data_IF_801502359302
#
_entry.id   IF_801502359302
#
_cell.length_a   1.000
_cell.length_b   1.000
_cell.length_c   1.000
_cell.angle_alpha   90.00
_cell.angle_beta   90.00
_cell.angle_gamma   90.00
#
_symmetry.space_group_name_H-M   'P 1'
#
loop_
_entity.id
_entity.type
_entity.pdbx_description
1 polymer ?
#
# COMPACT_ATOMS: atom_id res chain seq x y z
N UNK A 1 2.48 9.04 35.38
CA UNK A 1 2.38 8.59 33.76
C UNK A 1 1.43 8.53 32.86
N UNK A 2 0.59 9.22 31.77
CA UNK A 2 -0.28 9.29 31.01
C UNK A 2 -0.37 7.63 30.62
N UNK A 3 -1.71 7.07 30.19
CA UNK A 3 -1.50 5.55 29.35
C UNK A 3 -1.02 5.89 27.91
N UNK A 4 -1.17 7.37 27.49
CA UNK A 4 -0.01 7.45 26.10
C UNK A 4 0.95 7.40 26.34
N UNK A 5 1.55 8.06 27.70
CA UNK A 5 3.09 7.92 27.31
C UNK A 5 3.61 6.82 28.11
N UNK A 6 2.87 5.58 28.64
CA UNK A 6 3.23 4.28 29.03
C UNK A 6 3.52 3.71 27.41
N UNK A 7 2.14 3.65 27.01
CA UNK A 7 2.27 3.26 25.04
C UNK A 7 3.79 3.62 24.22
N UNK A 8 3.53 4.73 24.40
CA UNK A 8 4.70 4.85 23.60
C UNK A 8 5.73 5.20 24.20
N UNK A 9 5.93 5.01 25.67
CA UNK A 9 7.58 4.47 26.11
C UNK A 9 7.70 2.92 25.81
N UNK A 10 7.41 2.19 25.99
CA UNK A 10 6.81 0.56 25.82
C UNK A 10 7.19 0.24 24.41
N UNK A 11 6.00 0.89 23.36
CA UNK A 11 6.60 0.49 21.87
C UNK A 11 7.23 1.05 21.15
N UNK A 12 8.41 2.27 21.76
CA UNK A 12 9.52 2.96 21.33
C UNK A 12 10.86 2.36 21.85
N UNK A 13 10.67 1.50 22.46
CA UNK A 13 11.74 0.54 23.43
C UNK A 13 12.93 0.05 22.52
N UNK A 14 14.18 0.29 22.94
CA UNK A 14 15.30 -0.04 22.04
C UNK A 14 15.24 -1.38 21.83
N UNK A 15 15.02 -2.57 22.40
CA UNK A 15 14.82 -4.06 21.84
C UNK A 15 13.69 -4.06 20.62
N UNK A 16 12.45 -3.08 20.70
CA UNK A 16 11.62 -3.06 19.77
C UNK A 16 12.08 -2.67 18.39
N UNK A 17 13.06 -2.00 18.02
CA UNK A 17 13.76 -0.91 17.22
C UNK A 17 14.73 -1.78 16.72
N UNK A 18 15.37 -2.94 17.52
CA UNK A 18 16.08 -4.09 17.21
C UNK A 18 15.83 -4.95 16.32
N UNK A 19 14.54 -5.79 16.87
CA UNK A 19 13.45 -6.65 16.41
C UNK A 19 12.98 -6.11 15.01
N UNK A 20 12.72 -5.33 14.96
CA UNK A 20 11.94 -4.73 13.52
C UNK A 20 12.62 -4.61 12.52
N UNK A 21 14.42 -3.92 13.01
CA UNK A 21 15.27 -3.54 12.11
C UNK A 21 15.60 -4.91 11.81
N UNK A 22 16.23 -5.86 11.94
CA UNK A 22 16.36 -7.07 12.24
C UNK A 22 15.49 -7.81 10.89
N UNK A 23 14.03 -7.78 10.79
CA UNK A 23 13.34 -8.04 9.83
C UNK A 23 13.52 -7.10 8.63
N UNK A 24 13.53 -6.00 8.83
CA UNK A 24 13.21 -5.26 7.75
C UNK A 24 14.66 -5.20 6.71
N UNK A 25 15.85 -5.30 7.57
CA UNK A 25 17.11 -6.12 6.96
C UNK A 25 17.06 -7.43 6.34
N UNK A 26 16.24 -8.17 6.56
CA UNK A 26 16.04 -9.65 6.10
C UNK A 26 14.62 -9.28 4.69
N UNK A 27 14.17 -7.97 4.66
CA UNK A 27 12.90 -7.99 3.55
C UNK A 27 14.14 -6.92 2.36
N UNK A 28 14.83 -6.45 2.42
CA UNK A 28 16.02 -5.45 2.07
C UNK A 28 17.17 -6.69 1.31
N UNK A 29 17.27 -8.01 1.84
CA UNK A 29 17.97 -8.78 1.55
C UNK A 29 17.13 -9.59 0.50
N UNK A 30 15.82 -10.56 0.74
CA UNK A 30 15.41 -10.97 -0.03
C UNK A 30 14.81 -10.11 -1.74
N UNK A 31 14.88 -8.52 -1.08
CA UNK A 31 14.70 -7.94 -2.43
C UNK A 31 16.30 -8.17 -3.14
N UNK A 32 17.04 -7.87 -3.14
CA UNK A 32 18.36 -8.21 -3.62
C UNK A 32 18.34 -9.50 -4.24
N UNK A 33 18.18 -10.37 -3.15
CA UNK A 33 18.15 -11.92 -4.05
C UNK A 33 16.97 -11.60 -5.20
N UNK A 34 16.13 -11.86 -5.03
CA UNK A 34 15.39 -11.72 -5.90
C UNK A 34 15.12 -10.42 -7.06
N UNK A 35 16.11 -9.41 -7.30
CA UNK A 35 16.81 -8.50 -8.23
C UNK A 35 17.87 -9.55 -9.17
N UNK A 36 18.89 -10.29 -8.34
CA UNK A 36 19.79 -11.34 -8.85
C UNK A 36 18.93 -12.18 -9.86
N UNK A 37 17.62 -13.15 -9.25
CA UNK A 37 17.06 -14.37 -9.51
C UNK A 37 16.10 -13.39 -11.01
N UNK A 38 16.00 -12.56 -11.16
CA UNK A 38 15.11 -12.45 -12.17
C UNK A 38 16.54 -11.77 -13.09
N UNK A 39 17.50 -11.28 -13.03
CA UNK A 39 18.82 -11.12 -13.65
C UNK A 39 18.96 -12.52 -14.44
N UNK A 40 19.83 -13.25 -13.81
CA UNK A 40 19.45 -15.06 -14.22
C UNK A 40 18.70 -15.09 -15.24
N UNK A 41 17.61 -15.08 -14.68
CA UNK A 41 15.95 -15.68 -15.25
C UNK A 41 16.03 -15.29 -17.00
N UNK A 42 16.04 -13.71 -16.52
CA UNK A 42 15.75 -13.09 -18.12
C UNK A 42 16.95 -13.46 -19.22
N UNK A 43 18.40 -13.66 -18.82
CA UNK A 43 19.45 -14.24 -19.31
C UNK A 43 19.25 -16.39 -19.90
N UNK A 44 18.13 -16.46 -19.24
CA UNK A 44 17.86 -17.98 -19.60
C UNK A 44 17.01 -17.64 -20.34
N UNK A 45 15.99 -17.23 -20.32
CA UNK A 45 14.53 -16.49 -21.42
C UNK A 45 15.03 -15.88 -22.58
N UNK A 46 15.98 -15.53 -22.84
CA UNK A 46 16.91 -14.93 -24.42
C UNK A 46 15.96 -13.66 -24.26
N UNK A 47 16.10 -12.98 -23.43
CA UNK A 47 15.21 -11.45 -23.43
C UNK A 47 16.30 -10.82 -24.03
N UNK A 48 15.65 -9.40 -24.83
CA UNK A 48 16.84 -8.77 -24.90
C UNK A 48 17.12 -7.98 -23.46
N UNK A 49 18.92 -7.24 -22.95
CA UNK A 49 18.66 -6.87 -21.62
C UNK A 49 18.21 -5.68 -21.62
N UNK A 50 17.81 -4.71 -22.75
CA UNK A 50 17.03 -3.22 -22.83
C UNK A 50 15.93 -3.42 -22.75
N UNK A 51 15.14 -4.47 -22.25
CA UNK A 51 13.73 -4.65 -21.99
C UNK A 51 13.44 -4.93 -20.15
N UNK A 52 14.06 -5.56 -19.49
CA UNK A 52 13.93 -5.57 -17.88
C UNK A 52 14.77 -4.07 -17.17
N UNK A 53 15.84 -3.55 -17.99
CA UNK A 53 16.66 -2.02 -17.59
C UNK A 53 15.67 -1.50 -17.97
N UNK A 54 14.38 -1.16 -18.85
CA UNK A 54 13.74 -0.35 -18.76
C UNK A 54 12.39 -0.55 -17.91
N UNK A 55 11.71 -1.91 -18.23
CA UNK A 55 10.75 -1.81 -16.45
C UNK A 55 11.15 -1.93 -15.07
N UNK A 56 12.67 -2.29 -15.02
CA UNK A 56 13.03 -1.72 -13.39
C UNK A 56 13.38 -0.41 -13.45
N UNK A 57 13.63 0.76 -14.35
CA UNK A 57 13.92 1.78 -14.48
C UNK A 57 11.78 2.81 -14.12
N UNK A 58 10.99 1.80 -15.32
CA UNK A 58 9.98 2.73 -14.73
C UNK A 58 9.22 2.27 -13.46
N UNK A 59 9.47 0.89 -12.91
CA UNK A 59 8.87 0.14 -11.53
C UNK A 59 9.60 1.32 -10.83
N UNK A 60 11.39 1.72 -10.50
CA UNK A 60 11.60 2.37 -9.55
C UNK A 60 10.86 3.87 -9.22
N UNK A 61 10.72 4.27 -10.77
CA UNK A 61 10.21 5.71 -10.79
C UNK A 61 9.18 5.99 -10.69
N UNK A 62 7.77 4.95 -10.56
CA UNK A 62 6.81 4.66 -10.45
C UNK A 62 6.48 4.63 -9.03
N UNK A 63 7.11 3.90 -8.17
CA UNK A 63 7.13 3.17 -6.78
C UNK A 63 7.40 4.76 -5.97
N UNK A 64 8.02 5.68 -6.74
CA UNK A 64 8.34 7.33 -5.71
C UNK A 64 7.10 7.30 -5.25
N UNK A 65 5.84 7.48 -6.32
CA UNK A 65 4.85 7.94 -5.31
C UNK A 65 4.40 7.66 -4.48
N UNK A 66 3.74 6.66 -4.02
CA UNK A 66 3.27 5.33 -3.66
C UNK A 66 3.93 5.43 -2.16
N UNK A 67 5.18 5.50 -2.18
CA UNK A 67 6.12 5.53 -0.98
C UNK A 67 6.32 6.75 -0.55
N UNK A 68 5.86 8.06 -1.40
CA UNK A 68 5.39 9.14 -0.33
C UNK A 68 4.36 9.54 0.54
N UNK A 69 3.33 8.60 -0.21
CA UNK A 69 2.06 8.37 0.50
C UNK A 69 2.21 7.43 1.99
N UNK A 70 2.84 6.35 1.76
CA UNK A 70 3.11 5.55 2.79
C UNK A 70 4.31 6.06 3.74
N UNK A 71 4.25 6.96 3.69
CA UNK A 71 5.65 7.46 4.67
C UNK A 71 4.51 8.36 5.19
N UNK A 72 4.44 9.40 4.99
CA UNK A 72 2.74 10.73 5.60
C UNK A 72 2.25 9.86 6.41
N UNK A 73 1.73 8.50 6.14
CA UNK A 73 0.95 7.63 7.14
C UNK A 73 1.87 7.34 7.85
N UNK A 74 3.06 6.70 7.92
CA UNK A 74 4.09 6.12 8.36
C UNK A 74 4.71 7.35 9.85
N UNK A 75 4.49 8.73 9.62
CA UNK A 75 4.52 9.86 10.50
C UNK A 75 3.42 9.93 11.12
N UNK A 76 1.83 9.57 11.03
CA UNK A 76 0.96 9.19 12.32
C UNK A 76 1.16 7.97 12.57
N UNK A 77 1.14 6.82 12.18
CA UNK A 77 0.86 5.60 12.63
C UNK A 77 1.73 5.80 14.08
N UNK A 78 3.56 6.44 14.26
CA UNK A 78 4.53 6.25 14.82
C UNK A 78 3.94 7.18 16.23
N UNK A 79 3.08 7.97 16.16
CA UNK A 79 2.21 8.85 17.20
C UNK A 79 1.84 8.16 17.67
N UNK A 80 0.69 6.51 17.40
CA UNK A 80 -0.35 5.89 18.03
C UNK A 80 0.03 4.24 18.38
N UNK A 81 1.19 3.71 17.36
CA UNK A 81 1.24 2.83 17.73
C UNK A 81 2.66 2.16 17.90
N UNK A 82 3.67 3.16 17.96
CA UNK A 82 4.69 3.10 17.96
C UNK A 82 6.01 3.27 16.65
N UNK A 83 7.20 4.14 16.79
CA UNK A 83 7.97 3.87 15.91
C UNK A 83 8.73 2.50 14.80
N UNK A 84 9.01 1.68 15.77
CA UNK A 84 9.16 0.50 15.32
C UNK A 84 8.68 -0.52 14.75
N UNK A 85 7.41 -0.60 15.05
CA UNK A 85 6.23 -1.08 14.43
C UNK A 85 5.48 -0.53 13.03
N UNK A 86 5.60 0.63 13.45
CA UNK A 86 5.12 1.36 12.06
C UNK A 86 5.92 1.05 10.96
N UNK A 87 7.55 1.56 10.89
CA UNK A 87 8.55 1.02 10.73
C UNK A 87 8.47 0.09 9.45
N UNK A 88 8.38 -1.14 10.51
CA UNK A 88 8.36 -2.86 10.06
C UNK A 88 7.18 -2.65 9.28
N UNK A 89 5.89 -2.28 9.20
CA UNK A 89 4.74 -2.95 8.94
C UNK A 89 4.91 -1.99 7.32
N UNK A 90 5.22 -1.26 7.64
CA UNK A 90 5.13 -0.03 6.04
C UNK A 90 6.21 -0.41 5.19
N UNK A 91 7.28 -0.72 5.87
CA UNK A 91 8.36 -1.63 5.11
C UNK A 91 7.86 -2.73 4.48
N UNK A 92 7.58 -3.40 4.88
CA UNK A 92 6.88 -5.09 4.53
C UNK A 92 5.86 -5.17 3.45
N UNK A 93 4.85 -4.40 4.31
CA UNK A 93 3.33 -4.65 3.27
C UNK A 93 3.11 -3.19 2.21
N UNK A 94 3.68 -1.91 2.97
CA UNK A 94 3.64 -0.77 2.31
C UNK A 94 2.18 -0.17 2.02
N UNK A 95 1.21 -0.99 2.47
CA UNK A 95 0.09 -0.28 2.24
C UNK A 95 -0.49 0.28 3.27
N UNK A 96 -0.50 1.41 3.82
CA UNK A 96 -0.81 2.17 5.03
C UNK A 96 -2.40 2.10 5.03
N UNK A 97 -2.71 2.54 4.57
CA UNK A 97 -4.58 2.83 4.33
C UNK A 97 -5.13 1.57 5.22
N UNK A 98 -4.69 0.32 4.98
CA UNK A 98 -4.77 -1.09 5.29
C UNK A 98 -4.36 -1.01 7.23
N UNK A 99 -2.79 -0.63 7.49
CA UNK A 99 -2.39 -0.64 8.51
C UNK A 99 -3.14 -0.01 9.53
N UNK A 100 -3.33 1.13 8.80
CA UNK A 100 -4.53 2.42 9.71
C UNK A 100 -5.39 1.67 9.70
N UNK A 101 -6.66 1.07 8.83
CA UNK A 101 -7.48 -0.02 9.01
C UNK A 101 -7.65 -0.75 10.32
N UNK A 102 -6.44 -1.27 9.66
CA UNK A 102 -6.53 -2.58 11.16
C UNK A 102 -6.21 -2.46 12.61
N UNK A 103 -5.07 -1.17 12.54
CA UNK A 103 -4.98 -0.65 13.95
C UNK A 103 -6.37 -0.17 14.51
N UNK A 104 -7.03 0.59 13.34
CA UNK A 104 -8.52 1.20 13.98
C UNK A 104 -9.42 -0.05 14.51
N UNK A 105 -9.48 -1.11 13.52
CA UNK A 105 -10.39 -2.07 14.04
C UNK A 105 -9.74 -2.96 15.30
N UNK A 106 -8.50 -2.72 15.61
CA UNK A 106 -8.07 -3.35 16.80
C UNK A 106 -8.49 -2.36 18.17
N UNK A 107 -8.20 -0.92 17.99
CA UNK A 107 -8.73 -0.28 19.00
C UNK A 107 -10.47 -0.35 19.44
N UNK A 108 -11.08 -0.11 18.17
CA UNK A 108 -12.81 -0.45 18.03
C UNK A 108 -12.75 -1.79 19.01
N UNK A 109 -12.08 -3.07 18.85
CA UNK A 109 -12.29 -4.17 19.52
C UNK A 109 -11.71 -3.66 20.98
N UNK A 110 -11.47 -2.66 21.54
CA UNK A 110 -11.35 -2.35 22.83
C UNK A 110 -12.40 -1.60 23.18
N UNK A 111 -13.68 -1.17 22.35
CA UNK A 111 -13.97 0.12 22.55
C UNK A 111 -13.67 1.48 22.58
N UNK A 112 -12.53 1.49 22.09
CA UNK A 112 -11.71 2.78 22.39
C UNK A 112 -11.40 3.48 20.85
N UNK A 113 -11.03 4.65 20.47
CA UNK A 113 -10.37 5.03 19.34
C UNK A 113 -9.06 5.01 19.53
N UNK A 114 -8.56 5.04 18.28
CA UNK A 114 -6.79 4.87 17.82
C UNK A 114 -6.23 6.72 18.51
N UNK A 115 -5.16 6.54 19.46
CA UNK A 115 -4.44 7.67 19.69
C UNK A 115 -5.36 8.73 21.09
N UNK A 116 -6.68 8.23 21.78
CA UNK A 116 -6.99 8.79 22.43
C UNK A 116 -6.35 8.33 24.14
N UNK A 117 -6.55 9.06 25.23
CA UNK A 117 -6.04 8.72 26.85
C UNK A 117 -6.37 7.21 26.99
N UNK A 118 -7.32 7.05 26.60
CA UNK A 118 -8.28 5.79 27.05
C UNK A 118 -7.34 4.64 25.90
N UNK A 119 -6.50 4.49 25.10
CA UNK A 119 -5.57 3.74 24.60
C UNK A 119 -4.51 3.27 25.41
N UNK A 120 -5.34 2.32 26.07
CA UNK A 120 -3.80 1.17 27.09
C UNK A 120 -2.95 0.34 26.26
N UNK A 121 -2.85 -0.30 27.02
CA UNK A 121 -1.33 -0.93 26.80
C UNK A 121 -1.58 -2.46 25.98
N UNK A 122 -3.15 -2.78 26.51
CA UNK A 122 -3.73 -3.70 26.13
C UNK A 122 -4.46 -3.46 24.66
N UNK A 123 -4.88 -2.60 24.54
CA UNK A 123 -5.18 -1.77 23.23
C UNK A 123 -4.49 -1.44 22.33
N UNK A 124 -3.38 -1.65 22.95
CA UNK A 124 -2.18 -1.32 21.51
C UNK A 124 -1.71 -2.68 21.48
N UNK A 125 -1.40 -3.61 22.13
CA UNK A 125 -1.25 -5.24 21.76
C UNK A 125 -2.09 -5.52 20.84
N UNK A 126 -3.93 -5.46 21.46
CA UNK A 126 -4.64 -5.73 20.47
C UNK A 126 -4.89 -5.22 18.82
N UNK A 127 -4.45 -3.91 18.83
CA UNK A 127 -4.08 -3.64 17.95
C UNK A 127 -2.75 -4.16 16.93
N UNK A 128 -1.82 -4.59 17.38
CA UNK A 128 -1.02 -4.84 17.20
C UNK A 128 -0.80 -6.15 16.65
N UNK A 129 -2.13 -7.48 17.49
CA UNK A 129 -2.14 -8.74 17.15
C UNK A 129 -3.28 -8.69 15.88
N UNK A 130 -4.23 -7.40 15.63
CA UNK A 130 -5.36 -7.54 14.65
C UNK A 130 -4.31 -7.03 13.17
N UNK A 131 -3.37 -6.40 13.53
CA UNK A 131 -2.13 -6.06 12.29
C UNK A 131 -1.87 -7.12 12.09
N UNK A 132 -0.70 -7.77 12.49
CA UNK A 132 -0.35 -9.01 12.42
C UNK A 132 -1.58 -10.19 12.08
N UNK A 133 -2.46 -10.55 11.99
CA UNK A 133 -3.51 -11.19 11.49
C UNK A 133 -3.86 -10.88 10.10
N UNK A 134 -3.77 -9.54 9.91
CA UNK A 134 -4.43 -9.29 8.50
C UNK A 134 -2.78 -9.07 7.55
N UNK A 135 -1.73 -9.20 8.37
CA UNK A 135 -0.22 -9.89 7.38
C UNK A 135 -0.98 -11.02 6.87
N UNK A 136 -1.00 -12.06 8.09
CA UNK A 136 -0.67 -13.50 7.97
C UNK A 136 -2.04 -14.09 7.14
N UNK A 137 -3.50 -13.77 7.36
CA UNK A 137 -4.53 -13.78 6.86
C UNK A 137 -4.12 -14.05 5.41
N UNK A 138 -3.48 -12.55 4.69
CA UNK A 138 -2.93 -12.45 3.46
C UNK A 138 -2.16 -14.06 2.86
N UNK A 139 -1.15 -13.76 3.59
CA UNK A 139 -0.19 -15.13 3.19
C UNK A 139 -0.50 -16.61 3.04
N UNK A 140 -2.07 -16.57 4.29
CA UNK A 140 -2.11 -18.04 4.36
C UNK A 140 -3.24 -17.86 2.97
N UNK A 141 -4.09 -16.95 2.70
CA UNK A 141 -5.26 -16.69 1.58
C UNK A 141 -4.42 -17.31 0.05
N UNK A 142 -3.37 -16.25 -0.18
CA UNK A 142 -2.28 -16.77 -1.54
C UNK A 142 -1.74 -17.93 -1.36
N UNK A 143 -1.63 -18.32 -0.75
CA UNK A 143 -0.83 -19.72 -0.28
C UNK A 143 -1.76 -20.67 -0.71
N UNK A 144 -3.35 -21.00 -0.02
CA UNK A 144 -4.13 -21.71 -0.47
C UNK A 144 -4.60 -21.26 -1.64
N UNK A 145 -5.21 -20.24 -2.43
CA UNK A 145 -5.75 -20.08 -3.22
C UNK A 145 -5.03 -19.77 -4.49
N UNK A 146 -3.82 -19.52 -4.65
CA UNK A 146 -3.40 -19.45 -5.55
C UNK A 146 -3.49 -20.23 -7.07
N UNK A 147 -3.51 -21.45 -6.53
CA UNK A 147 -3.39 -23.09 -7.74
C UNK A 147 -4.84 -23.05 -7.87
N UNK A 148 -5.89 -22.55 -7.23
CA UNK A 148 -7.00 -22.18 -7.35
C UNK A 148 -7.36 -20.92 -8.72
N UNK A 149 -7.30 -20.27 -8.28
CA UNK A 149 -7.46 -19.08 -8.74
C UNK A 149 -6.48 -19.25 -10.20
N UNK A 150 -5.66 -20.15 -10.17
CA UNK A 150 -5.01 -20.09 -11.85
C UNK A 150 -6.12 -20.99 -12.50
N UNK A 151 -6.34 -22.05 -12.45
CA UNK A 151 -7.33 -22.58 -12.62
C UNK A 151 -8.70 -21.78 -12.92
N UNK A 152 -8.96 -21.53 -12.08
CA UNK A 152 -10.50 -20.26 -12.28
C UNK A 152 -9.80 -19.32 -13.27
N UNK A 153 -8.78 -19.14 -13.28
CA UNK A 153 -8.68 -17.58 -14.78
C UNK A 153 -8.57 -18.57 -15.61
N UNK A 154 -7.93 -19.59 -16.04
CA UNK A 154 -8.12 -20.65 -17.28
C UNK A 154 -9.36 -21.37 -17.35
N UNK A 155 -9.77 -21.19 -16.77
CA UNK A 155 -11.45 -21.54 -17.15
C UNK A 155 -12.56 -20.66 -17.36
N UNK A 156 -11.85 -19.48 -16.90
CA UNK A 156 -12.94 -17.84 -17.08
C UNK A 156 -12.87 -17.58 -18.54
N UNK A 157 -10.93 -17.56 -18.60
CA UNK A 157 -10.92 -17.29 -19.74
C UNK A 157 -11.00 -18.28 -21.00
N UNK A 158 -11.13 -19.57 -21.06
CA UNK A 158 -11.60 -19.92 -21.92
C UNK A 158 -9.99 -20.35 -23.16
N UNK A 159 -8.71 -20.04 -22.20
CA UNK A 159 -7.98 -19.15 -23.00
C UNK A 159 -7.81 -18.09 -23.79
N UNK A 160 -8.69 -17.07 -24.23
CA UNK A 160 -8.47 -15.91 -25.10
C UNK A 160 -7.76 -15.31 -23.79
N UNK A 161 -6.51 -14.40 -24.41
CA UNK A 161 -5.73 -13.72 -23.51
C UNK A 161 -6.16 -12.54 -23.60
N UNK A 162 -7.20 -11.90 -24.44
CA UNK A 162 -8.45 -10.78 -24.45
C UNK A 162 -9.00 -10.63 -22.99
N UNK A 163 -9.70 -11.52 -23.19
CA UNK A 163 -10.98 -11.70 -21.82
C UNK A 163 -9.88 -12.28 -20.51
N UNK A 164 -8.51 -12.78 -20.36
CA UNK A 164 -7.94 -12.37 -19.78
C UNK A 164 -7.50 -11.10 -19.16
N UNK A 165 -7.07 -10.02 -20.08
CA UNK A 165 -6.50 -8.85 -19.98
C UNK A 165 -7.60 -8.08 -19.19
N UNK A 166 -9.27 -8.26 -19.73
CA UNK A 166 -9.91 -7.87 -19.11
C UNK A 166 -10.93 -8.37 -18.03
N UNK A 167 -10.45 -9.68 -17.46
CA UNK A 167 -10.93 -10.03 -15.67
C UNK A 167 -9.42 -9.30 -15.20
N UNK A 168 -8.82 -9.41 -15.36
CA UNK A 168 -7.37 -8.97 -14.74
C UNK A 168 -8.22 -7.50 -13.89
N UNK A 169 -7.91 -6.79 -15.22
CA UNK A 169 -8.57 -4.83 -15.38
C UNK A 169 -9.49 -4.83 -14.05
N UNK A 170 -10.99 -5.45 -14.62
CA UNK A 170 -12.16 -5.43 -13.98
C UNK A 170 -11.33 -5.42 -11.95
N UNK A 171 -10.86 -6.88 -12.25
CA UNK A 171 -10.87 -7.37 -10.54
C UNK A 171 -9.91 -6.23 -10.23
N UNK A 172 -8.59 -5.76 -10.39
CA UNK A 172 -8.05 -4.47 -10.03
C UNK A 172 -8.74 -3.25 -9.67
N UNK A 173 -9.82 -2.98 -10.71
CA UNK A 173 -10.77 -1.65 -10.07
C UNK A 173 -11.68 -2.08 -9.49
N UNK A 174 -12.03 -3.15 -9.26
CA UNK A 174 -12.98 -3.65 -8.26
C UNK A 174 -12.35 -3.65 -6.88
N UNK A 175 -11.18 -3.64 -6.87
CA UNK A 175 -10.55 -4.00 -5.34
C UNK A 175 -9.80 -2.86 -5.48
N UNK A 176 -9.71 -1.73 -6.22
CA UNK A 176 -9.25 -0.60 -5.13
C UNK A 176 -10.32 0.50 -5.50
N UNK A 177 -11.62 0.09 -6.15
CA UNK A 177 -13.01 0.53 -5.83
C UNK A 177 -13.54 0.39 -4.24
N UNK A 178 -13.26 -0.78 -4.07
CA UNK A 178 -13.65 -1.08 -2.55
C UNK A 178 -12.80 -0.37 -1.45
N UNK A 179 -11.72 -0.53 -1.52
CA UNK A 179 -10.25 0.09 -0.90
C UNK A 179 -10.97 1.56 -0.49
N UNK A 180 -11.26 2.41 -1.93
CA UNK A 180 -11.67 3.94 -1.67
C UNK A 180 -13.45 4.03 -1.42
N UNK A 181 -13.70 2.83 -1.63
CA UNK A 181 -15.28 2.72 -0.96
C UNK A 181 -15.37 3.22 0.61
N UNK A 182 -14.41 3.12 1.55
CA UNK A 182 -14.24 3.17 2.79
C UNK A 182 -13.80 5.05 2.79
N UNK A 183 -13.28 5.69 2.08
CA UNK A 183 -12.87 6.96 2.14
C UNK A 183 -13.65 7.98 1.56
N UNK A 184 -14.38 7.78 0.31
CA UNK A 184 -15.69 8.53 -0.34
C UNK A 184 -16.99 8.25 0.71
N UNK A 185 -16.87 7.20 1.68
CA UNK A 185 -17.93 7.56 2.50
C UNK A 185 -17.65 8.38 3.74
N UNK A 186 -16.41 8.74 4.04
CA UNK A 186 -15.93 9.29 4.73
C UNK A 186 -15.87 10.77 4.83
N UNK A 187 -16.24 11.87 3.38
CA UNK A 187 -16.73 12.67 3.43
C UNK A 187 -16.48 13.38 2.22
N UNK A 188 -16.98 14.74 1.59
CA UNK A 188 -17.18 15.04 0.22
C UNK A 188 -15.36 15.03 -0.43
N UNK A 189 -14.54 15.65 0.58
CA UNK A 189 -13.09 16.30 0.46
C UNK A 189 -12.60 14.87 -0.25
N UNK A 190 -12.49 13.85 0.31
CA UNK A 190 -11.84 12.54 -0.09
C UNK A 190 -12.39 11.87 -1.25
N UNK A 191 -13.66 12.34 -1.32
CA UNK A 191 -14.48 11.82 -2.79
C UNK A 191 -13.78 12.53 -3.80
N UNK A 192 -13.70 13.89 -3.59
CA UNK A 192 -13.12 14.77 -4.74
C UNK A 192 -11.91 14.12 -4.95
N UNK A 193 -10.89 13.58 -4.30
CA UNK A 193 -9.62 13.14 -4.30
C UNK A 193 -9.99 12.34 -5.04
N UNK A 194 -10.53 11.26 -4.59
CA UNK A 194 -10.46 9.92 -5.29
C UNK A 194 -10.82 9.92 -6.87
N UNK A 195 -12.24 10.94 -6.83
CA UNK A 195 -12.68 11.22 -8.65
C UNK A 195 -11.48 11.63 -9.44
N UNK A 196 -10.87 12.90 -8.75
CA UNK A 196 -9.96 13.83 -9.07
C UNK A 196 -8.94 13.37 -9.71
N UNK A 197 -8.32 12.25 -8.79
CA UNK A 197 -7.18 11.26 -8.75
C UNK A 197 -7.14 10.43 -9.90
N UNK A 198 -8.58 9.58 -10.24
CA UNK A 198 -8.97 8.61 -11.46
C UNK A 198 -9.12 9.42 -12.43
N UNK A 199 -9.54 10.80 -12.52
CA UNK A 199 -10.35 11.30 -13.71
C UNK A 199 -8.72 11.45 -14.30
N UNK A 200 -7.86 12.55 -13.63
CA UNK A 200 -6.54 12.78 -13.81
C UNK A 200 -5.73 12.15 -14.43
N UNK A 201 -5.67 10.63 -13.86
CA UNK A 201 -4.90 9.45 -14.50
C UNK A 201 -5.40 9.03 -16.06
N UNK A 202 -6.74 8.86 -16.28
CA UNK A 202 -6.99 8.63 -17.23
C UNK A 202 -7.10 9.84 -18.18
N UNK A 203 -7.00 11.06 -18.29
CA UNK A 203 -6.86 12.06 -19.16
C UNK A 203 -5.27 12.33 -18.79
N UNK A 204 -4.47 11.99 -18.36
CA UNK A 204 -2.76 11.63 -18.23
C UNK A 204 -2.34 10.66 -19.01
N UNK A 205 -2.87 9.28 -19.43
CA UNK A 205 -2.62 7.99 -19.77
C UNK A 205 -3.15 8.23 -21.33
N UNK A 206 -4.62 9.24 -21.70
CA UNK A 206 -4.85 8.93 -22.96
C UNK A 206 -4.79 10.54 -23.67
N UNK A 207 -4.06 11.21 -22.92
CA UNK A 207 -3.93 12.65 -23.88
C UNK A 207 -1.99 12.62 -23.60
N UNK A 208 -1.46 12.56 -22.94
CA UNK A 208 -0.38 13.47 -22.63
C UNK A 208 0.71 12.33 -22.71
N UNK A 209 0.20 10.81 -21.84
CA UNK A 209 1.07 9.93 -22.52
C UNK A 209 1.20 9.46 -23.40
N UNK A 210 0.80 9.15 -24.17
CA UNK A 210 0.30 9.15 -26.29
C UNK A 210 1.15 10.13 -26.84
N UNK A 211 1.48 11.25 -26.41
CA UNK A 211 2.04 12.39 -27.24
C UNK A 211 3.72 12.32 -26.61
N UNK A 212 3.94 12.04 -25.43
CA UNK A 212 5.28 11.96 -24.85
C UNK A 212 4.88 10.71 -23.75
N UNK A 213 5.38 9.39 -24.79
CA UNK A 213 5.74 8.36 -23.66
C UNK A 213 6.77 8.25 -22.09
N UNK A 214 7.78 9.48 -22.25
CA UNK A 214 8.54 9.34 -21.43
C UNK A 214 7.44 10.26 -20.00
N UNK A 215 6.55 10.31 -20.48
CA UNK A 215 5.74 11.10 -18.73
C UNK A 215 4.79 9.57 -18.05
N UNK A 216 4.63 8.54 -19.00
CA UNK A 216 3.96 7.51 -18.69
C UNK A 216 4.48 6.88 -17.27
N UNK A 217 6.12 7.38 -16.74
CA UNK A 217 6.80 6.92 -15.70
C UNK A 217 6.37 7.74 -14.45
N UNK A 218 6.31 9.05 -14.57
CA UNK A 218 5.88 10.00 -13.70
C UNK A 218 4.35 10.33 -13.55
N UNK A 219 3.27 9.47 -14.54
CA UNK A 219 2.01 9.71 -14.37
C UNK A 219 1.71 9.55 -13.19
N UNK A 220 1.89 8.31 -12.55
CA UNK A 220 1.08 8.13 -11.28
C UNK A 220 1.46 8.79 -9.95
N UNK A 221 2.53 9.40 -9.99
CA UNK A 221 2.93 10.46 -9.02
C UNK A 221 2.22 11.65 -9.29
N UNK A 222 1.71 12.11 -10.68
CA UNK A 222 1.55 13.69 -11.24
C UNK A 222 -0.49 13.59 -10.84
N UNK A 223 -0.83 12.30 -10.74
CA UNK A 223 -2.26 11.66 -10.68
C UNK A 223 -2.46 12.03 -8.83
N UNK A 224 -1.53 11.08 -7.91
CA UNK A 224 -1.42 11.99 -6.72
C UNK A 224 -1.15 12.84 -6.20
N UNK A 225 -0.92 14.09 -7.07
CA UNK A 225 -0.55 15.35 -6.47
C UNK A 225 -1.81 16.15 -6.98
N UNK A 226 -2.50 15.77 -8.05
CA UNK A 226 -3.59 16.61 -8.59
C UNK A 226 -5.03 16.41 -7.32
N UNK A 227 -5.03 14.73 -7.15
CA UNK A 227 -5.71 14.39 -6.27
C UNK A 227 -5.42 14.98 -4.82
N UNK A 228 -4.54 15.51 -4.40
CA UNK A 228 -4.52 16.37 -2.76
C UNK A 228 -4.52 17.05 -3.37
N UNK A 229 -4.28 18.34 -4.24
CA UNK A 229 -4.54 19.39 -4.80
C UNK A 229 -6.21 19.74 -4.70
N UNK A 230 -7.00 19.08 -5.44
CA UNK A 230 -8.66 19.04 -5.10
C UNK A 230 -8.66 19.00 -3.90
N UNK A 231 -8.57 17.85 -3.21
CA UNK A 231 -8.67 17.50 -1.82
C UNK A 231 -8.36 18.93 -0.89
N UNK A 232 -7.01 19.19 -1.11
CA UNK A 232 -7.08 20.46 -0.11
C UNK A 232 -7.68 21.58 -0.33
N UNK A 233 -7.72 21.71 -1.80
CA UNK A 233 -8.50 23.24 -2.35
C UNK A 233 -10.34 23.44 -1.81
N UNK A 234 -11.13 22.34 -1.67
CA UNK A 234 -12.49 21.83 -1.00
C UNK A 234 -11.94 22.18 0.51
N UNK A 235 -11.22 21.40 0.72
CA UNK A 235 -11.28 21.86 2.68
C UNK A 235 -11.01 23.21 2.52
N UNK A 236 -9.91 23.72 2.23
CA UNK A 236 -10.04 25.19 2.35
C UNK A 236 -10.94 26.46 1.47
N UNK A 237 -11.83 25.94 0.87
CA UNK A 237 -12.88 27.42 0.34
C UNK A 237 -14.41 26.53 1.02
N UNK A 238 -14.35 25.35 1.39
CA UNK A 238 -15.79 24.91 1.77
C UNK A 238 -15.95 24.84 3.36
N UNK A 239 -14.89 24.48 4.06
CA UNK A 239 -15.02 24.36 5.40
C UNK A 239 -13.91 25.79 6.00
#
# INVERSE_FOLDING_TARGET
MSNIEQVQHVSNSPILWLLCGITVIISAIQTVLYMRQCSKTTRVAGLDPKIPKEAFRVGLISAIGPALGVFIVMVGLMASIGGPMAWLRLSIIGAAATELSAANIGAEACGVTLGTEQYTLICLAVSWFTMALNGAGWLIFTGIATPSLETLRNKVSGGDMKWLVVLSGSCSLGIFGYLNAGEILKGMGNTLAVLAGAVSMVLLVKTVCRKYPKLMEYSLGIAMIIGMIFALGYDQLFK
#
